data_IF_422476509881
#
_entry.id   IF_422476509881
#
_cell.length_a   1.000
_cell.length_b   1.000
_cell.length_c   1.000
_cell.angle_alpha   90.00
_cell.angle_beta   90.00
_cell.angle_gamma   90.00
#
_symmetry.space_group_name_H-M   'P 1'
#
loop_
_entity.id
_entity.type
_entity.pdbx_description
1 polymer ?
#
# COMPACT_ATOMS: atom_id res chain seq x y z
N UNK A 1 7.06 17.75 20.68
CA UNK A 1 6.60 17.47 19.23
C UNK A 1 7.56 17.91 17.95
N UNK A 2 8.27 17.23 17.40
CA UNK A 2 9.38 17.56 16.55
C UNK A 2 8.19 17.93 15.26
N UNK A 3 8.90 18.96 14.65
CA UNK A 3 8.04 19.22 13.19
C UNK A 3 8.35 18.37 12.16
N UNK A 4 7.74 17.87 11.20
CA UNK A 4 7.85 16.35 10.24
C UNK A 4 6.90 17.06 9.08
N UNK A 5 7.72 16.92 8.23
CA UNK A 5 6.81 16.81 6.24
C UNK A 5 5.53 15.94 6.75
N UNK A 6 4.71 15.96 5.70
CA UNK A 6 3.38 15.12 5.93
C UNK A 6 3.96 13.53 5.26
N UNK A 7 4.93 13.77 4.36
CA UNK A 7 5.82 12.36 4.02
C UNK A 7 6.67 11.97 5.14
N UNK A 8 7.35 12.50 5.87
CA UNK A 8 8.38 12.13 6.84
C UNK A 8 7.28 11.46 7.99
N UNK A 9 6.24 11.84 8.60
CA UNK A 9 5.70 11.15 9.22
C UNK A 9 4.88 10.14 8.75
N UNK A 10 4.61 9.46 7.75
CA UNK A 10 3.88 8.39 7.01
C UNK A 10 4.89 7.36 7.21
N UNK A 11 6.10 7.93 6.66
CA UNK A 11 7.41 6.82 6.78
C UNK A 11 7.62 6.41 8.73
N UNK A 12 7.46 7.48 9.70
CA UNK A 12 7.69 7.02 11.01
C UNK A 12 6.41 6.04 10.96
N UNK A 13 5.26 6.67 10.51
CA UNK A 13 4.65 5.61 11.56
C UNK A 13 4.46 4.13 10.32
N UNK A 14 4.69 4.35 9.43
CA UNK A 14 5.21 2.50 8.71
C UNK A 14 6.38 1.74 9.69
N UNK A 15 7.21 2.67 9.66
CA UNK A 15 8.23 2.19 10.32
C UNK A 15 8.51 1.72 12.05
N UNK A 16 7.28 2.35 12.69
CA UNK A 16 6.73 1.70 13.82
C UNK A 16 5.37 0.60 13.35
N UNK A 17 5.04 0.77 12.60
CA UNK A 17 3.77 -0.08 12.15
C UNK A 17 4.90 -1.73 12.03
N UNK A 18 5.45 -1.08 11.27
CA UNK A 18 6.59 -2.56 10.68
C UNK A 18 7.57 -3.52 11.90
N UNK A 19 7.90 -2.43 12.67
CA UNK A 19 8.56 -2.51 13.78
C UNK A 19 7.70 -3.35 14.80
N UNK A 20 6.23 -2.89 15.02
CA UNK A 20 5.73 -4.02 16.14
C UNK A 20 4.95 -4.81 15.85
N UNK A 21 4.69 -5.22 14.49
CA UNK A 21 3.92 -6.30 13.49
C UNK A 21 4.87 -7.07 12.27
N UNK A 22 5.63 -7.92 12.27
CA UNK A 22 6.24 -8.54 11.23
C UNK A 22 5.39 -8.73 10.00
N UNK A 23 3.95 -8.80 10.32
CA UNK A 23 2.96 -9.43 9.07
C UNK A 23 3.05 -7.98 8.33
N UNK A 24 3.60 -7.14 8.84
CA UNK A 24 3.17 -5.79 8.02
C UNK A 24 4.46 -5.49 6.63
N UNK A 25 4.07 -5.59 5.48
CA UNK A 25 4.44 -5.67 4.70
C UNK A 25 4.30 -4.43 3.62
N UNK A 26 5.17 -3.52 2.99
CA UNK A 26 4.87 -2.68 2.39
C UNK A 26 5.53 -3.07 0.75
N UNK A 27 4.43 -3.21 -0.46
CA UNK A 27 4.60 -3.37 -1.57
C UNK A 27 4.04 -1.78 -2.45
N UNK A 28 4.91 -1.91 -3.74
CA UNK A 28 4.62 -0.48 -4.15
C UNK A 28 5.54 -0.64 -5.68
N UNK A 29 5.15 0.38 -6.22
CA UNK A 29 6.12 0.72 -7.66
C UNK A 29 7.35 1.77 -6.88
N UNK A 30 8.42 1.09 -7.01
CA UNK A 30 9.72 1.77 -6.44
C UNK A 30 10.04 1.86 -4.50
N UNK A 31 8.89 1.49 -4.24
CA UNK A 31 8.48 0.86 -2.64
C UNK A 31 10.05 1.74 -2.21
N UNK A 32 10.75 0.19 -2.33
CA UNK A 32 12.12 -0.04 -1.60
C UNK A 32 13.39 0.93 -2.03
N UNK A 33 12.97 1.63 -3.05
CA UNK A 33 14.37 2.66 -3.75
C UNK A 33 13.65 3.97 -3.44
N UNK A 34 12.65 4.32 -2.93
CA UNK A 34 12.38 5.56 -2.42
C UNK A 34 12.54 5.43 -0.99
N UNK A 35 12.60 4.42 -0.38
CA UNK A 35 12.26 4.28 1.25
C UNK A 35 13.73 3.30 1.15
N UNK A 36 14.97 3.85 1.32
CA UNK A 36 15.99 3.04 1.60
C UNK A 36 16.05 2.74 3.20
N UNK A 37 15.87 3.32 3.91
CA UNK A 37 15.80 3.28 5.37
C UNK A 37 15.36 2.03 5.72
N UNK A 38 13.67 2.14 4.83
CA UNK A 38 13.03 0.96 5.56
C UNK A 38 13.50 -0.71 5.13
N UNK A 39 14.56 -0.47 3.81
CA UNK A 39 14.82 -1.71 3.08
C UNK A 39 15.59 -2.17 3.71
N UNK A 40 16.36 -0.82 4.30
CA UNK A 40 17.62 -1.45 5.64
C UNK A 40 17.19 -1.94 6.86
N UNK A 41 16.22 -1.39 7.11
CA UNK A 41 15.51 -1.94 8.53
C UNK A 41 14.74 -3.37 8.08
N UNK A 42 13.99 -3.76 7.57
CA UNK A 42 13.04 -4.60 7.12
C UNK A 42 13.57 -6.01 6.49
N UNK A 43 14.47 -5.16 5.67
CA UNK A 43 14.54 -6.50 3.94
C UNK A 43 13.70 -6.51 3.09
N UNK A 44 14.34 -6.90 2.11
CA UNK A 44 13.42 -6.91 0.82
C UNK A 44 12.24 -7.93 0.58
N UNK A 45 12.25 -8.94 1.90
CA UNK A 45 10.87 -9.81 1.77
C UNK A 45 9.66 -8.71 2.54
N UNK A 46 9.90 -7.96 2.89
CA UNK A 46 9.31 -7.09 4.14
C UNK A 46 9.07 -5.60 2.95
N UNK A 47 10.03 -4.89 2.59
CA UNK A 47 9.90 -3.78 1.70
C UNK A 47 10.28 -4.24 0.13
N UNK A 48 9.14 -4.47 -0.29
CA UNK A 48 9.12 -4.66 -2.19
C UNK A 48 8.72 -3.95 -3.31
N UNK A 49 9.86 -3.85 -4.10
CA UNK A 49 9.17 -2.94 -5.44
C UNK A 49 8.12 -4.37 -6.00
N UNK A 50 7.17 -3.69 -7.00
CA UNK A 50 6.44 -4.52 -7.60
C UNK A 50 6.35 -3.98 -9.71
N UNK A 51 5.75 -4.92 -10.59
CA UNK A 51 5.71 -4.24 -11.59
C UNK A 51 4.70 -2.75 -11.80
N UNK A 52 4.56 -2.18 -12.05
CA UNK A 52 3.92 -1.26 -12.80
C UNK A 52 2.25 -2.19 -13.59
N UNK A 53 1.52 -2.78 -12.46
CA UNK A 53 0.52 -3.09 -12.53
C UNK A 53 -0.66 -3.34 -11.32
N UNK A 54 -1.25 -2.44 -11.42
CA UNK A 54 -1.54 -2.09 -9.88
C UNK A 54 -2.77 -3.17 -9.61
N UNK A 55 -3.61 -3.41 -10.90
CA UNK A 55 -4.35 -4.78 -10.67
C UNK A 55 -3.74 -6.01 -9.76
N UNK A 56 -2.49 -6.43 -10.05
CA UNK A 56 -1.97 -7.23 -9.97
C UNK A 56 -1.18 -6.73 -8.66
N UNK A 57 -0.38 -5.79 -8.07
CA UNK A 57 0.18 -5.33 -6.83
C UNK A 57 -1.33 -5.72 -5.92
N UNK A 58 -2.71 -4.73 -5.95
CA UNK A 58 -3.44 -4.94 -5.04
C UNK A 58 -4.16 -6.61 -4.97
N UNK A 59 -4.18 -7.23 -6.09
CA UNK A 59 -4.86 -8.65 -6.47
C UNK A 59 -3.73 -9.46 -5.22
N UNK A 60 -2.21 -9.64 -5.52
CA UNK A 60 -1.56 -10.30 -4.39
C UNK A 60 -1.40 -9.63 -3.01
N UNK A 61 -1.92 -8.39 -3.05
CA UNK A 61 -1.65 -7.76 -1.33
C UNK A 61 -3.35 -8.51 -0.64
N UNK A 62 -4.64 -8.69 -1.63
CA UNK A 62 -5.34 -9.25 -0.81
C UNK A 62 -5.43 -10.65 -0.71
N UNK A 63 -4.98 -11.26 -1.78
CA UNK A 63 -4.23 -12.46 -1.40
C UNK A 63 -3.57 -12.90 0.10
N UNK A 64 -2.42 -12.23 0.28
CA UNK A 64 -1.60 -11.76 1.26
C UNK A 64 -2.32 -11.60 2.78
N UNK A 65 -3.33 -10.84 2.12
CA UNK A 65 -3.85 -9.75 3.86
C UNK A 65 -4.64 -11.71 4.35
N UNK A 66 -5.77 -12.09 3.06
CA UNK A 66 -6.16 -13.70 3.63
C UNK A 66 -5.48 -14.70 4.23
N UNK A 67 -3.76 -14.64 3.89
CA UNK A 67 -3.60 -15.76 4.52
C UNK A 67 -2.43 -15.05 5.56
N UNK A 68 -3.10 -14.18 6.53
CA UNK A 68 -2.86 -13.39 7.35
C UNK A 68 -1.84 -12.22 7.60
N UNK A 69 -0.96 -11.85 5.89
CA UNK A 69 -0.12 -10.76 6.03
C UNK A 69 -1.05 -9.61 6.76
N UNK A 70 -0.46 -8.50 6.62
CA UNK A 70 -0.93 -7.07 6.70
C UNK A 70 -0.38 -5.81 5.63
N UNK A 71 -0.67 -5.93 4.52
CA UNK A 71 -0.07 -5.35 3.60
C UNK A 71 -0.73 -3.54 3.36
N UNK A 72 0.04 -2.82 3.51
CA UNK A 72 0.37 -1.16 2.87
C UNK A 72 0.62 -1.82 1.49
N UNK A 73 -0.03 -0.86 0.69
CA UNK A 73 0.05 -0.62 -0.82
C UNK A 73 0.40 0.76 -0.97
N UNK A 74 1.52 0.95 -1.43
CA UNK A 74 1.68 2.60 -2.57
C UNK A 74 1.58 2.16 -4.03
N UNK A 75 0.04 2.92 -4.41
CA UNK A 75 -0.10 3.26 -5.90
C UNK A 75 0.07 4.48 -6.57
N UNK A 76 1.02 4.95 -5.46
CA UNK A 76 1.66 6.86 -6.28
C UNK A 76 0.67 7.69 -6.30
N UNK A 77 -0.61 7.74 -7.13
CA UNK A 77 -1.27 8.76 -7.38
C UNK A 77 -2.85 8.27 -7.24
N UNK A 78 -3.62 8.95 -6.96
CA UNK A 78 -5.36 8.21 -6.67
C UNK A 78 -6.23 8.10 -7.59
N UNK A 79 -5.54 8.23 -9.36
CA UNK A 79 -6.52 7.80 -10.30
C UNK A 79 -5.70 6.27 -10.63
N UNK A 80 -5.21 5.62 -10.33
CA UNK A 80 -4.47 4.53 -10.23
C UNK A 80 -5.29 3.35 -9.63
N UNK A 81 -5.60 3.82 -8.09
CA UNK A 81 -6.58 3.07 -7.52
C UNK A 81 -7.91 2.37 -9.04
N UNK A 82 -8.16 3.52 -9.94
CA UNK A 82 -9.21 2.47 -10.63
C UNK A 82 -8.93 1.72 -11.58
N UNK A 83 -7.67 1.02 -11.02
CA UNK A 83 -7.04 -0.21 -12.10
C UNK A 83 -7.22 -1.46 -10.88
N UNK A 84 -7.32 -1.13 -9.91
CA UNK A 84 -7.20 -1.98 -8.65
C UNK A 84 -8.80 -2.12 -8.36
N UNK A 85 -9.55 -1.81 -8.44
CA UNK A 85 -10.97 -1.65 -8.01
C UNK A 85 -11.57 -3.08 -8.00
N UNK A 86 -11.35 -3.88 -8.84
CA UNK A 86 -11.93 -5.24 -8.30
C UNK A 86 -11.42 -6.13 -7.56
N UNK A 87 -9.83 -5.62 -6.97
CA UNK A 87 -9.58 -6.68 -6.28
C UNK A 87 -9.76 -5.94 -4.85
N UNK A 88 -10.18 -4.30 -4.94
CA UNK A 88 -10.46 -3.83 -3.59
C UNK A 88 -12.26 -4.08 -3.00
N UNK A 89 -12.84 -3.60 -4.35
CA UNK A 89 -14.66 -3.67 -3.65
C UNK A 89 -15.00 -5.03 -4.11
N UNK A 90 -14.45 -5.72 -4.97
CA UNK A 90 -15.24 -7.31 -5.25
C UNK A 90 -14.37 -7.91 -4.87
N UNK A 91 -13.28 -8.07 -4.01
CA UNK A 91 -12.57 -9.37 -3.58
C UNK A 91 -12.25 -8.60 -1.81
N UNK A 92 -11.27 -7.70 -1.43
CA UNK A 92 -11.40 -7.71 -0.18
C UNK A 92 -12.56 -7.08 0.41
N UNK A 93 -13.34 -6.66 -0.28
CA UNK A 93 -14.45 -5.60 0.17
C UNK A 93 -15.72 -6.24 0.77
N UNK A 94 -15.55 -7.62 0.01
CA UNK A 94 -17.18 -8.53 0.16
C UNK A 94 -16.88 -10.02 0.59
N UNK A 95 -15.29 -10.39 0.34
CA UNK A 95 -15.09 -11.90 0.42
C UNK A 95 -15.11 -12.10 1.61
N UNK A 96 -14.42 -11.15 3.01
CA UNK A 96 -14.89 -10.98 4.10
C UNK A 96 -16.23 -12.04 4.83
N UNK A 97 -16.86 -11.24 4.35
CA UNK A 97 -18.49 -11.55 4.58
C UNK A 97 -18.65 -12.64 3.80
N UNK A 98 -18.31 -12.91 2.71
CA UNK A 98 -18.93 -13.96 1.77
C UNK A 98 -18.33 -15.17 2.30
N UNK A 99 -17.42 -15.25 2.98
CA UNK A 99 -16.67 -16.38 3.77
C UNK A 99 -17.32 -16.57 5.11
N UNK A 100 -18.34 -15.68 5.30
CA UNK A 100 -18.71 -15.86 6.82
C UNK A 100 -17.71 -16.01 7.94
N UNK A 101 -16.91 -15.26 7.65
CA UNK A 101 -15.68 -14.76 8.80
C UNK A 101 -14.44 -15.57 8.36
N UNK A 102 -14.47 -16.84 6.98
CA UNK A 102 -13.08 -17.84 6.99
C UNK A 102 -11.89 -16.66 6.70
N UNK A 103 -12.03 -15.63 6.23
CA UNK A 103 -10.66 -14.99 5.77
C UNK A 103 -11.23 -13.31 6.36
N UNK A 104 -9.83 -12.49 6.55
CA UNK A 104 -9.76 -11.27 6.41
C UNK A 104 -8.99 -10.65 6.02
N UNK A 105 -9.28 -9.16 5.57
CA UNK A 105 -8.77 -8.52 4.57
C UNK A 105 -8.00 -7.22 4.90
N UNK A 106 -7.17 -7.27 6.04
CA UNK A 106 -6.42 -5.81 7.08
C UNK A 106 -5.36 -5.56 5.81
N UNK A 107 -5.96 -4.54 5.09
CA UNK A 107 -4.58 -4.17 4.14
C UNK A 107 -5.01 -2.28 4.12
N UNK A 108 -4.15 -2.25 3.70
CA UNK A 108 -4.21 -0.46 3.86
C UNK A 108 -3.61 -0.31 2.26
N UNK A 109 -4.53 1.01 1.32
CA UNK A 109 -3.95 1.55 0.05
C UNK A 109 -3.81 3.00 -0.07
N UNK A 110 -2.15 3.02 -0.12
CA UNK A 110 -1.94 4.89 -0.30
C UNK A 110 -2.07 5.20 -1.63
N UNK A 111 -2.21 6.67 -2.06
CA UNK A 111 -2.46 6.76 -3.29
C UNK A 111 -2.13 8.51 -2.55
N UNK A 112 -0.93 9.23 -3.40
CA UNK A 112 -1.25 10.73 -3.25
C UNK A 112 -2.17 10.89 -4.27
N UNK A 113 -3.14 12.64 -3.93
CA UNK A 113 -4.00 13.69 -3.93
C UNK A 113 -4.19 14.56 -4.29
N UNK A 114 -4.39 15.38 -5.46
CA UNK A 114 -4.22 17.30 -5.38
C UNK A 114 -3.92 17.47 -6.67
N UNK A 115 -3.50 18.61 -6.34
CA UNK A 115 -3.11 19.06 -7.29
C UNK A 115 -2.24 20.60 -7.57
N UNK A 116 -1.61 21.11 -8.26
CA UNK A 116 -0.82 22.17 -8.38
C UNK A 116 0.51 22.06 -8.47
N UNK A 117 1.12 20.62 -9.03
CA UNK A 117 2.53 19.85 -9.15
C UNK A 117 2.88 19.90 -10.34
N UNK A 118 2.00 20.80 -11.00
CA UNK A 118 2.71 20.22 -12.61
C UNK A 118 2.81 19.74 -13.57
N UNK A 119 2.21 18.27 -12.91
CA UNK A 119 2.61 17.20 -13.42
C UNK A 119 1.96 16.10 -14.39
N UNK A 120 1.11 16.61 -14.91
CA UNK A 120 0.56 15.99 -16.23
C UNK A 120 -1.23 15.82 -15.71
N UNK A 121 -1.92 15.48 -16.49
CA UNK A 121 -3.27 15.19 -16.31
C UNK A 121 -4.05 13.88 -15.42
N UNK A 122 -3.28 13.12 -15.20
CA UNK A 122 -3.32 12.01 -14.49
C UNK A 122 -2.67 11.58 -13.36
N UNK A 123 -1.90 12.97 -12.54
CA UNK A 123 -1.28 13.26 -12.08
C UNK A 123 -1.75 14.26 -10.97
N UNK A 124 -3.10 14.48 -11.35
CA UNK A 124 -3.89 15.40 -10.62
C UNK A 124 -4.88 15.35 -10.42
N UNK A 125 -5.69 15.38 -9.49
CA UNK A 125 -6.91 14.45 -9.14
C UNK A 125 -7.47 15.34 -8.02
N UNK A 126 -8.38 15.84 -7.99
CA UNK A 126 -9.00 16.28 -6.53
C UNK A 126 -8.59 17.59 -6.22
#
# INVERSE_FOLDING_TARGET
MQSMTSQQALIAALHRAMAADERVIFLGEGVATKNPELLAAFGAERVRNTPLAEASIVGCAVGAAAMGLRPVVDLLFSPFLMLAMDALVNSAGKLGALSGGQFEFPLVVLAQTGAGWSIGGQHNHN
#
